data_IF_438767180990
#
_entry.id   IF_438767180990
#
_cell.length_a   1.000
_cell.length_b   1.000
_cell.length_c   1.000
_cell.angle_alpha   90.00
_cell.angle_beta   90.00
_cell.angle_gamma   90.00
#
_symmetry.space_group_name_H-M   'P 1'
#
loop_
_entity.id
_entity.type
_entity.pdbx_description
1 polymer ?
#
# COMPACT_ATOMS: atom_id res chain seq x y z
N UNK A 1 -35.84 24.63 -35.05
CA UNK A 1 -35.97 23.85 -33.53
C UNK A 1 -34.70 23.03 -33.41
N UNK A 2 -33.50 22.75 -33.94
CA UNK A 2 -32.74 22.82 -32.65
C UNK A 2 -31.32 23.54 -32.52
N UNK A 3 -30.57 24.56 -32.48
CA UNK A 3 -29.23 24.95 -31.92
C UNK A 3 -28.83 25.43 -30.72
N UNK A 4 -30.45 25.67 -29.71
CA UNK A 4 -30.26 25.60 -28.38
C UNK A 4 -29.07 24.50 -27.63
N UNK A 5 -29.73 22.92 -27.50
CA UNK A 5 -29.66 22.16 -27.19
C UNK A 5 -28.11 22.08 -26.94
N UNK A 6 -27.48 22.26 -28.27
CA UNK A 6 -25.70 22.41 -28.61
C UNK A 6 -25.20 22.99 -28.02
N UNK A 7 -25.31 24.28 -27.92
CA UNK A 7 -24.92 25.22 -27.38
C UNK A 7 -24.59 25.53 -25.78
N UNK A 8 -25.81 24.49 -25.08
CA UNK A 8 -25.89 24.11 -23.83
C UNK A 8 -24.88 23.16 -23.24
N UNK A 9 -25.08 22.21 -23.90
CA UNK A 9 -23.74 21.08 -24.06
C UNK A 9 -22.28 21.79 -24.11
N UNK A 10 -21.85 22.07 -24.59
CA UNK A 10 -20.39 22.80 -24.80
C UNK A 10 -20.34 24.12 -23.84
N UNK A 11 -21.24 24.71 -23.66
CA UNK A 11 -21.12 25.64 -22.18
C UNK A 11 -21.09 24.50 -21.07
N UNK A 12 -22.03 23.36 -20.78
CA UNK A 12 -21.98 22.88 -19.69
C UNK A 12 -20.05 22.32 -19.44
N UNK A 13 -19.76 21.39 -20.69
CA UNK A 13 -18.38 21.16 -20.88
C UNK A 13 -17.67 21.82 -20.39
N UNK A 14 -17.39 22.96 -21.27
CA UNK A 14 -16.55 24.22 -20.87
C UNK A 14 -16.60 24.57 -19.40
N UNK A 15 -17.58 24.28 -18.51
CA UNK A 15 -18.01 25.36 -17.33
C UNK A 15 -17.13 23.85 -16.56
N UNK A 16 -17.60 22.45 -16.99
CA UNK A 16 -16.88 21.31 -16.08
C UNK A 16 -15.29 20.81 -16.54
N UNK A 17 -15.53 21.56 -17.19
CA UNK A 17 -13.22 21.49 -17.53
C UNK A 17 -12.73 23.01 -17.13
N UNK A 18 -13.32 23.76 -16.52
CA UNK A 18 -13.15 25.14 -15.90
C UNK A 18 -13.11 24.94 -14.14
N UNK A 19 -14.24 23.63 -14.12
CA UNK A 19 -14.04 23.29 -12.56
C UNK A 19 -13.35 22.24 -12.12
N UNK A 20 -12.66 21.11 -13.05
CA UNK A 20 -11.93 20.82 -13.25
C UNK A 20 -10.26 20.98 -13.26
N UNK A 21 -9.65 22.42 -13.88
CA UNK A 21 -8.82 23.08 -13.79
C UNK A 21 -8.69 23.65 -12.80
N UNK A 22 -9.60 24.38 -12.06
CA UNK A 22 -9.87 25.00 -10.53
C UNK A 22 -8.65 24.08 -9.28
N UNK A 23 -9.23 22.55 -9.69
CA UNK A 23 -8.45 21.55 -9.25
C UNK A 23 -6.93 21.49 -9.39
N UNK A 24 -6.35 21.79 -10.60
CA UNK A 24 -5.15 21.94 -10.51
C UNK A 24 -4.07 22.33 -9.96
N UNK A 25 -4.62 23.49 -9.27
CA UNK A 25 -3.72 23.57 -8.08
C UNK A 25 -3.49 22.98 -6.89
N UNK A 26 -4.52 22.09 -6.68
CA UNK A 26 -4.60 21.82 -5.38
C UNK A 26 -3.86 20.18 -5.84
N UNK A 27 -3.98 19.67 -7.38
CA UNK A 27 -2.63 18.28 -7.48
C UNK A 27 -1.45 19.26 -7.97
N UNK A 28 -1.22 20.39 -7.91
CA UNK A 28 0.35 20.58 -8.54
C UNK A 28 0.82 20.80 -6.92
N UNK A 29 0.23 21.44 -6.21
CA UNK A 29 0.49 21.59 -4.35
C UNK A 29 1.11 20.05 -3.73
N UNK A 30 0.16 19.13 -4.51
CA UNK A 30 0.70 17.31 -3.46
C UNK A 30 2.04 16.99 -4.69
N UNK A 31 2.55 17.50 -5.77
CA UNK A 31 3.85 17.04 -6.34
C UNK A 31 4.93 17.65 -5.78
N UNK A 32 4.58 19.17 -5.24
CA UNK A 32 5.75 19.85 -4.70
C UNK A 32 6.38 19.20 -3.21
N UNK A 33 6.20 18.36 -3.32
CA UNK A 33 6.95 17.78 -2.07
C UNK A 33 8.60 17.76 -2.38
N UNK A 34 9.04 18.80 -1.23
CA UNK A 34 10.83 18.77 -1.25
C UNK A 34 10.93 17.45 -0.34
N UNK A 35 11.93 16.60 -0.83
CA UNK A 35 12.00 15.21 -0.37
C UNK A 35 13.84 15.86 0.25
N UNK A 36 13.89 15.70 1.41
CA UNK A 36 15.52 15.50 1.61
C UNK A 36 15.64 14.39 1.99
N UNK A 37 16.89 13.89 0.56
CA UNK A 37 17.51 12.66 1.16
C UNK A 37 17.91 11.92 2.63
N UNK A 38 18.32 13.06 3.13
CA UNK A 38 19.18 12.35 4.44
C UNK A 38 17.89 12.43 5.23
N UNK A 39 16.56 12.30 5.30
CA UNK A 39 15.82 11.94 6.14
C UNK A 39 14.99 10.34 6.15
N UNK A 40 15.67 9.98 4.81
CA UNK A 40 15.89 8.30 5.01
C UNK A 40 16.67 7.53 4.85
N UNK A 41 17.72 7.79 5.29
CA UNK A 41 18.94 7.28 5.71
C UNK A 41 18.60 5.91 7.28
N UNK A 42 17.18 6.25 7.58
CA UNK A 42 17.07 5.60 8.89
C UNK A 42 16.30 4.42 8.73
N UNK A 43 16.20 4.19 7.05
CA UNK A 43 15.40 3.02 6.25
C UNK A 43 16.39 1.88 6.13
N UNK A 44 16.02 0.91 6.77
CA UNK A 44 16.67 -0.39 6.80
C UNK A 44 16.75 -0.74 5.46
N UNK A 45 17.95 -1.56 5.26
CA UNK A 45 18.24 -1.95 3.76
C UNK A 45 17.56 -3.12 3.34
N UNK A 46 16.96 -3.62 2.20
CA UNK A 46 16.49 -4.92 2.17
C UNK A 46 17.20 -5.53 1.32
N UNK A 47 17.72 -7.18 1.98
CA UNK A 47 18.95 -7.73 2.23
C UNK A 47 18.48 -9.03 1.49
N UNK A 48 17.53 -9.67 1.76
CA UNK A 48 16.40 -10.86 1.37
C UNK A 48 15.05 -10.97 1.70
N UNK A 49 14.64 -11.81 1.91
CA UNK A 49 13.56 -12.63 2.48
C UNK A 49 13.35 -12.13 3.49
N UNK A 50 14.44 -12.44 4.41
CA UNK A 50 14.63 -12.55 6.00
C UNK A 50 14.02 -11.26 6.49
N UNK A 51 14.64 -10.26 5.98
CA UNK A 51 14.03 -9.21 6.44
C UNK A 51 13.32 -7.76 5.47
N UNK A 52 12.25 -8.66 4.77
CA UNK A 52 11.97 -8.08 4.01
C UNK A 52 10.54 -7.53 4.93
N UNK A 53 9.89 -8.09 6.06
CA UNK A 53 9.12 -7.34 6.87
C UNK A 53 9.01 -6.14 7.62
N UNK A 54 10.67 -6.09 7.75
CA UNK A 54 11.38 -4.94 8.88
C UNK A 54 11.28 -3.74 7.67
N UNK A 55 12.02 -4.16 6.59
CA UNK A 55 12.65 -2.89 5.50
C UNK A 55 10.84 -2.24 4.85
N UNK A 56 9.87 -3.01 4.83
CA UNK A 56 8.44 -2.69 4.07
C UNK A 56 8.08 -2.25 5.62
N UNK A 57 7.67 -2.26 6.74
CA UNK A 57 7.90 -1.45 7.28
C UNK A 57 7.86 -0.20 7.77
N UNK A 58 9.90 -0.27 7.62
CA UNK A 58 10.22 1.13 7.88
C UNK A 58 9.82 1.48 6.37
N UNK A 59 9.91 1.81 5.44
CA UNK A 59 9.13 2.20 4.07
C UNK A 59 8.15 3.39 4.25
N UNK A 60 6.94 2.29 5.20
CA UNK A 60 5.67 2.69 5.08
C UNK A 60 5.66 3.60 6.07
N UNK A 61 6.46 3.11 7.33
CA UNK A 61 6.18 4.52 8.12
C UNK A 61 7.32 6.23 7.41
N UNK A 62 8.44 5.97 7.30
CA UNK A 62 8.85 7.36 6.07
C UNK A 62 8.39 7.53 5.08
N UNK A 63 7.46 6.92 4.14
CA UNK A 63 6.75 7.48 3.15
C UNK A 63 5.90 8.30 3.74
N UNK A 64 4.71 7.87 5.09
CA UNK A 64 3.44 7.84 5.36
C UNK A 64 3.43 9.35 6.48
N UNK A 65 5.21 9.52 6.98
CA UNK A 65 5.44 10.64 7.56
C UNK A 65 5.62 11.88 6.98
N UNK A 66 6.27 11.62 5.90
CA UNK A 66 5.90 12.66 4.65
C UNK A 66 5.14 12.65 3.81
N UNK A 67 4.07 12.07 3.82
CA UNK A 67 2.57 12.11 3.41
C UNK A 67 3.14 11.79 1.77
N UNK A 68 3.39 10.76 1.14
CA UNK A 68 4.19 10.55 -0.20
C UNK A 68 3.57 9.21 -0.33
N UNK A 69 3.19 8.54 0.50
CA UNK A 69 2.72 6.39 0.08
C UNK A 69 1.89 6.74 -0.54
N UNK A 70 0.57 7.51 -1.34
CA UNK A 70 -0.52 7.62 -2.02
C UNK A 70 0.15 7.62 -3.06
N UNK A 71 1.39 8.05 -3.10
CA UNK A 71 2.32 8.06 -4.51
C UNK A 71 2.68 6.76 -4.95
N UNK A 72 3.26 6.12 -3.80
CA UNK A 72 4.16 4.66 -3.90
C UNK A 72 3.17 4.10 -4.64
N UNK A 73 2.38 3.91 -3.79
CA UNK A 73 1.21 2.70 -3.97
C UNK A 73 0.12 2.23 -5.42
N UNK A 74 0.51 3.59 -5.75
CA UNK A 74 0.16 4.34 -7.21
C UNK A 74 -1.47 4.04 -7.03
N UNK A 75 -1.86 5.54 -7.10
CA UNK A 75 -3.02 5.88 -7.67
C UNK A 75 -3.43 7.60 -8.50
N UNK A 76 -2.19 7.96 -8.72
CA UNK A 76 -2.08 9.22 -9.29
C UNK A 76 -0.98 9.27 -10.08
N UNK A 77 -1.02 8.76 -11.56
CA UNK A 77 -0.68 9.26 -12.87
C UNK A 77 -1.49 10.57 -13.36
N UNK A 78 -1.14 11.35 -13.41
CA UNK A 78 -1.57 12.77 -13.61
C UNK A 78 -1.85 12.17 -15.37
N UNK A 79 -3.16 12.18 -16.08
CA UNK A 79 -3.68 11.65 -17.40
C UNK A 79 -2.49 12.82 -18.17
N UNK A 80 -1.79 12.47 -19.44
CA UNK A 80 -1.45 12.83 -20.61
C UNK A 80 -2.47 13.86 -21.03
N UNK A 81 -2.67 15.17 -21.05
CA UNK A 81 -3.28 15.59 -21.92
C UNK A 81 -2.59 15.76 -23.09
N UNK A 82 -3.47 15.28 -24.35
CA UNK A 82 -3.09 14.96 -25.69
C UNK A 82 -2.64 15.58 -26.77
N UNK A 83 -1.79 17.42 -26.06
CA UNK A 83 -0.72 18.26 -26.97
C UNK A 83 -0.28 19.33 -25.83
N UNK A 84 0.92 20.02 -26.22
CA UNK A 84 1.84 20.34 -25.05
C UNK A 84 1.51 21.84 -24.45
N UNK A 85 2.14 22.19 -23.58
CA UNK A 85 3.38 21.67 -22.85
C UNK A 85 2.91 20.43 -21.90
N UNK A 86 3.83 19.66 -21.81
CA UNK A 86 3.25 19.06 -20.28
C UNK A 86 3.52 19.71 -19.71
N UNK A 87 2.27 19.76 -18.52
CA UNK A 87 1.55 20.21 -17.77
C UNK A 87 2.48 20.52 -16.42
N UNK A 88 2.60 21.93 -15.76
CA UNK A 88 3.59 22.11 -15.11
C UNK A 88 3.59 20.99 -14.02
N UNK A 89 2.28 20.55 -14.16
CA UNK A 89 1.80 19.14 -12.65
C UNK A 89 2.76 17.87 -13.01
N UNK A 90 2.42 17.33 -14.68
CA UNK A 90 3.29 16.17 -15.04
C UNK A 90 4.82 16.31 -14.71
N UNK A 91 5.62 17.60 -15.28
CA UNK A 91 6.78 17.76 -15.31
C UNK A 91 7.18 17.45 -13.73
N UNK A 92 6.47 18.16 -12.41
CA UNK A 92 6.30 17.67 -11.01
C UNK A 92 6.16 16.32 -10.77
N UNK A 93 5.11 15.79 -11.06
CA UNK A 93 5.11 14.28 -10.67
C UNK A 93 5.76 13.52 -11.26
N UNK A 94 6.74 13.61 -12.64
CA UNK A 94 7.95 12.91 -13.00
C UNK A 94 8.85 13.50 -12.27
N UNK A 95 9.64 14.41 -11.79
CA UNK A 95 10.68 15.04 -10.90
C UNK A 95 10.01 14.30 -9.62
N UNK A 96 9.49 13.69 -9.08
CA UNK A 96 8.51 13.55 -7.64
C UNK A 96 8.57 11.97 -7.61
N UNK A 97 8.53 11.30 -9.23
CA UNK A 97 8.44 9.75 -9.02
C UNK A 97 10.06 9.46 -9.31
N UNK A 98 10.82 10.63 -9.90
CA UNK A 98 12.00 9.81 -10.20
C UNK A 98 12.70 10.05 -8.55
N UNK A 99 12.83 11.08 -7.94
CA UNK A 99 13.08 11.27 -6.73
C UNK A 99 12.76 10.19 -5.91
N UNK A 100 11.77 9.63 -5.86
CA UNK A 100 10.88 8.61 -4.85
C UNK A 100 11.66 6.84 -5.34
N UNK A 101 11.90 7.04 -6.76
CA UNK A 101 12.46 5.92 -7.26
C UNK A 101 13.74 5.76 -6.63
N UNK A 102 14.18 6.73 -6.95
CA UNK A 102 15.75 6.88 -6.74
C UNK A 102 16.16 6.41 -5.39
N UNK A 103 14.89 7.06 -4.26
CA UNK A 103 14.78 6.96 -2.56
C UNK A 103 14.89 4.84 -2.65
N UNK A 104 13.67 4.41 -3.08
CA UNK A 104 13.47 3.35 -2.84
C UNK A 104 14.87 2.38 -3.78
N UNK A 105 15.46 2.73 -4.73
CA UNK A 105 16.58 1.62 -4.95
C UNK A 105 17.70 1.94 -4.04
N UNK A 106 17.95 3.24 -3.06
CA UNK A 106 19.03 2.88 -2.15
C UNK A 106 18.57 2.21 -0.58
N UNK A 107 17.36 1.91 -0.81
CA UNK A 107 16.76 1.11 0.02
C UNK A 107 17.10 -0.03 -0.03
N UNK A 108 17.23 -1.10 -1.30
CA UNK A 108 17.64 -1.93 -1.66
C UNK A 108 19.16 -2.46 -1.55
N UNK A 109 19.65 -3.74 -1.11
CA UNK A 109 21.32 -3.94 -1.42
C UNK A 109 21.38 -4.35 -2.89
N UNK A 110 22.72 -3.76 -3.51
CA UNK A 110 23.11 -3.78 -4.71
C UNK A 110 22.55 -5.58 -5.18
N UNK A 111 23.11 -6.30 -4.29
CA UNK A 111 23.33 -8.06 -5.04
C UNK A 111 21.91 -8.42 -4.61
N UNK A 112 20.91 -7.47 -4.27
CA UNK A 112 19.41 -7.64 -4.50
C UNK A 112 19.21 -7.07 -5.69
N UNK A 113 19.49 -5.81 -6.19
CA UNK A 113 19.28 -4.88 -7.11
C UNK A 113 19.92 -5.71 -8.80
N UNK A 114 20.58 -6.42 -8.67
CA UNK A 114 20.88 -6.92 -10.05
C UNK A 114 20.35 -7.33 -11.06
N UNK A 115 18.85 -7.45 -10.34
CA UNK A 115 17.38 -8.37 -11.47
C UNK A 115 16.65 -6.73 -11.92
N UNK A 116 16.57 -5.76 -11.13
CA UNK A 116 15.73 -4.95 -11.33
C UNK A 116 15.79 -4.06 -13.01
N UNK A 117 14.96 -4.00 -13.83
CA UNK A 117 14.99 -2.84 -14.85
C UNK A 117 15.58 -1.37 -14.28
N UNK A 118 16.39 -0.86 -14.93
CA UNK A 118 16.63 0.67 -14.97
C UNK A 118 15.18 1.85 -15.23
N UNK A 119 14.89 2.47 -14.75
CA UNK A 119 13.95 3.48 -15.04
C UNK A 119 12.68 2.90 -14.86
N UNK A 120 12.40 2.36 -13.96
CA UNK A 120 11.06 2.02 -13.28
C UNK A 120 10.25 2.72 -12.30
N UNK A 121 8.99 3.19 -12.65
CA UNK A 121 8.54 4.19 -11.81
C UNK A 121 8.47 3.90 -10.62
N UNK A 122 7.92 4.81 -9.95
CA UNK A 122 8.06 4.35 -8.06
C UNK A 122 6.86 2.83 -7.54
N UNK A 123 5.98 2.65 -7.99
CA UNK A 123 4.85 1.94 -7.99
C UNK A 123 5.61 0.59 -8.46
N UNK A 124 6.12 0.10 -9.65
CA UNK A 124 7.01 -0.89 -10.18
C UNK A 124 8.45 -1.16 -8.82
N UNK A 125 8.88 -0.33 -8.83
CA UNK A 125 9.99 -0.15 -8.07
C UNK A 125 9.57 -0.74 -6.59
N UNK A 126 8.49 -0.39 -6.21
CA UNK A 126 7.89 -1.01 -4.60
C UNK A 126 7.33 -2.22 -5.11
N UNK A 127 7.10 -2.73 -6.07
CA UNK A 127 6.29 -3.60 -6.61
C UNK A 127 7.02 -4.83 -6.42
N UNK A 128 8.30 -4.79 -6.97
CA UNK A 128 9.29 -5.56 -7.35
C UNK A 128 9.68 -6.39 -6.23
N UNK A 129 10.04 -5.75 -4.75
CA UNK A 129 10.14 -6.11 -3.49
C UNK A 129 9.37 -6.99 -2.86
N UNK A 130 7.98 -6.42 -3.53
CA UNK A 130 6.89 -6.76 -2.83
C UNK A 130 6.71 -8.23 -3.29
N UNK A 131 6.97 -8.70 -4.73
CA UNK A 131 6.69 -10.33 -5.33
C UNK A 131 7.60 -10.91 -5.33
N UNK A 132 9.23 -10.67 -5.14
CA UNK A 132 10.06 -11.10 -5.05
C UNK A 132 10.68 -12.02 -3.68
N UNK A 133 10.66 -10.87 -2.95
CA UNK A 133 11.25 -11.26 -1.80
C UNK A 133 9.95 -11.04 -0.43
N UNK A 134 8.45 -10.72 -0.42
CA UNK A 134 8.05 -10.49 0.40
C UNK A 134 7.66 -12.23 0.90
N UNK A 135 7.83 -12.86 2.02
CA UNK A 135 8.13 -14.16 2.12
C UNK A 135 7.16 -14.79 2.56
N UNK A 136 6.60 -16.12 1.24
CA UNK A 136 5.47 -16.60 1.00
C UNK A 136 4.68 -17.52 2.25
N UNK A 137 3.50 -17.05 2.72
CA UNK A 137 3.53 -18.11 4.09
C UNK A 137 3.43 -19.50 3.49
N UNK A 138 4.54 -20.32 4.36
CA UNK A 138 4.22 -21.54 4.23
C UNK A 138 3.77 -22.53 4.14
N UNK A 139 3.08 -23.68 3.22
CA UNK A 139 2.23 -24.79 2.89
C UNK A 139 1.22 -24.50 4.83
N UNK A 140 2.68 -24.83 5.48
CA UNK A 140 1.82 -25.35 6.85
C UNK A 140 1.10 -23.75 7.50
N UNK A 141 2.18 -22.73 7.77
CA UNK A 141 1.31 -21.53 7.66
C UNK A 141 -0.03 -20.90 7.43
N UNK A 142 0.11 -21.36 6.13
CA UNK A 142 -1.17 -20.83 5.51
C UNK A 142 -2.48 -21.89 5.92
N UNK A 143 -2.09 -23.12 5.66
CA UNK A 143 -3.30 -24.34 6.77
C UNK A 143 -3.84 -23.61 8.13
N UNK A 144 -2.51 -23.19 8.64
CA UNK A 144 -2.94 -22.50 9.76
C UNK A 144 -3.73 -21.27 10.04
N UNK A 145 -3.35 -20.48 9.00
CA UNK A 145 -3.98 -19.17 8.94
C UNK A 145 -5.45 -19.42 8.70
N UNK A 146 -5.59 -20.48 7.76
CA UNK A 146 -7.27 -20.85 6.91
C UNK A 146 -7.56 -21.31 8.29
N UNK A 147 -7.16 -21.94 9.53
CA UNK A 147 -7.66 -23.13 10.18
C UNK A 147 -8.05 -21.38 11.49
N UNK A 148 -7.28 -20.38 11.62
CA UNK A 148 -7.81 -19.45 12.65
C UNK A 148 -8.79 -18.68 11.87
N UNK A 149 -8.64 -18.27 10.70
CA UNK A 149 -9.91 -17.63 10.16
C UNK A 149 -11.42 -18.49 9.89
N UNK A 150 -11.05 -19.93 9.99
CA UNK A 150 -12.65 -20.44 9.83
C UNK A 150 -12.98 -21.01 11.81
N UNK A 151 -12.31 -20.20 12.72
CA UNK A 151 -13.01 -20.64 13.69
C UNK A 151 -14.00 -19.86 14.15
N UNK A 152 -14.94 -20.10 15.07
CA UNK A 152 -16.16 -19.28 14.75
C UNK A 152 -16.81 -20.38 16.67
N UNK A 153 -17.34 -19.54 17.51
CA UNK A 153 -18.03 -19.78 18.41
C UNK A 153 -19.10 -20.82 18.42
N UNK A 154 -19.79 -20.85 17.31
CA UNK A 154 -21.22 -21.94 17.00
C UNK A 154 -20.43 -23.36 16.86
N UNK A 155 -19.00 -23.32 16.67
CA UNK A 155 -18.34 -24.55 16.36
C UNK A 155 -18.09 -25.62 17.10
N UNK A 156 -18.17 -24.46 18.65
CA UNK A 156 -17.50 -25.35 19.86
C UNK A 156 -18.75 -25.39 21.10
N UNK A 157 -18.56 -26.05 22.07
CA UNK A 157 -19.49 -26.06 22.76
C UNK A 157 -19.16 -24.92 24.24
N UNK A 158 -18.23 -24.06 24.05
CA UNK A 158 -18.12 -23.17 25.13
C UNK A 158 -17.04 -22.23 24.40
N UNK A 159 -17.22 -20.94 25.08
CA UNK A 159 -16.24 -19.57 24.54
C UNK A 159 -14.81 -20.06 25.43
N UNK A 160 -14.29 -20.81 26.17
CA UNK A 160 -13.66 -21.91 27.14
C UNK A 160 -12.79 -22.95 25.47
N UNK A 161 -13.78 -23.09 25.21
CA UNK A 161 -13.50 -24.42 24.16
C UNK A 161 -12.65 -23.77 23.11
N UNK A 162 -13.33 -22.69 22.40
CA UNK A 162 -12.81 -21.91 21.44
C UNK A 162 -11.78 -21.15 21.25
N UNK A 163 -12.00 -20.25 22.55
CA UNK A 163 -10.68 -19.89 23.31
C UNK A 163 -9.36 -20.80 23.26
N UNK A 164 -9.50 -21.63 24.03
CA UNK A 164 -8.43 -22.59 23.94
C UNK A 164 -7.89 -23.08 22.24
N UNK A 165 -8.43 -23.50 21.11
CA UNK A 165 -7.77 -23.67 20.37
C UNK A 165 -7.64 -22.47 19.54
N UNK A 166 -8.20 -21.24 19.57
CA UNK A 166 -7.43 -20.33 19.01
C UNK A 166 -6.05 -20.02 19.61
N UNK A 167 -6.06 -20.38 21.08
CA UNK A 167 -4.47 -20.17 21.34
C UNK A 167 -3.82 -20.94 21.17
N UNK A 168 -4.24 -22.28 21.11
CA UNK A 168 -3.54 -23.20 20.15
C UNK A 168 -2.65 -23.22 18.98
N UNK A 169 -4.05 -22.82 18.00
CA UNK A 169 -3.17 -22.48 16.32
C UNK A 169 -2.63 -20.78 16.35
N UNK A 170 -2.71 -19.94 17.36
CA UNK A 170 -1.50 -19.20 17.38
C UNK A 170 -0.49 -19.62 17.67
N UNK A 171 -0.29 -20.17 18.78
CA UNK A 171 0.98 -20.65 19.22
C UNK A 171 1.86 -21.55 18.45
N UNK A 172 1.20 -22.52 17.29
CA UNK A 172 1.54 -23.28 16.74
C UNK A 172 1.60 -22.39 15.34
N UNK A 173 1.17 -21.67 15.09
CA UNK A 173 1.43 -20.27 14.03
C UNK A 173 3.05 -19.36 14.56
N UNK A 174 3.07 -18.99 15.52
CA UNK A 174 4.40 -18.36 16.09
C UNK A 174 5.46 -19.84 16.21
N UNK A 175 5.48 -20.98 16.56
CA UNK A 175 6.24 -22.05 15.97
C UNK A 175 6.66 -21.81 14.59
N UNK A 176 6.03 -21.70 13.72
CA UNK A 176 6.14 -21.75 12.56
C UNK A 176 6.65 -20.73 11.85
N UNK A 177 6.35 -19.88 12.47
CA UNK A 177 6.94 -18.25 11.48
C UNK A 177 6.71 -17.09 12.90
N UNK A 178 7.46 -16.91 13.82
CA UNK A 178 7.36 -15.91 14.51
C UNK A 178 7.24 -14.37 14.10
N UNK A 179 6.08 -13.55 14.48
CA UNK A 179 5.85 -12.39 14.70
C UNK A 179 5.42 -12.31 13.40
N UNK A 180 4.71 -13.23 12.10
CA UNK A 180 4.58 -12.52 10.69
C UNK A 180 2.92 -12.07 10.77
N UNK A 181 2.31 -12.31 12.77
CA UNK A 181 0.82 -11.60 12.18
C UNK A 181 0.59 -10.56 13.28
N UNK A 182 0.04 -9.36 12.66
CA UNK A 182 -0.15 -8.04 13.90
C UNK A 182 -0.98 -8.97 15.04
N UNK A 183 -0.61 -8.19 16.14
CA UNK A 183 -1.85 -8.27 17.26
C UNK A 183 -2.93 -7.95 16.68
N UNK A 184 -2.94 -6.51 16.20
CA UNK A 184 -4.69 -6.68 15.44
C UNK A 184 -5.28 -7.35 14.61
N UNK A 185 -4.46 -8.42 13.61
CA UNK A 185 -4.80 -9.12 13.13
C UNK A 185 -5.29 -10.27 13.77
N UNK A 186 -4.91 -10.75 14.57
CA UNK A 186 -4.81 -11.84 15.32
C UNK A 186 -6.18 -11.48 16.28
N UNK A 187 -6.51 -10.06 17.01
CA UNK A 187 -7.52 -9.60 17.60
C UNK A 187 -8.92 -9.73 16.84
N UNK A 188 -8.87 -8.85 15.64
CA UNK A 188 -10.08 -8.91 14.09
C UNK A 188 -10.85 -10.22 14.38
N UNK A 189 -9.41 -11.29 14.12
CA UNK A 189 -10.37 -12.51 13.60
C UNK A 189 -10.72 -13.56 14.89
N UNK A 190 -9.90 -13.00 16.17
CA UNK A 190 -10.93 -13.63 17.04
C UNK A 190 -12.09 -12.86 17.82
N UNK A 191 -12.49 -11.89 17.66
CA UNK A 191 -13.62 -10.90 17.41
C UNK A 191 -14.60 -11.46 16.65
N UNK A 192 -14.36 -11.68 15.32
CA UNK A 192 -14.99 -12.12 13.99
C UNK A 192 -15.86 -13.20 14.38
N UNK A 193 -14.70 -14.06 15.26
CA UNK A 193 -15.06 -15.60 15.39
C UNK A 193 -15.93 -15.55 16.69
N UNK A 194 -15.80 -14.83 16.93
CA UNK A 194 -17.14 -14.81 18.36
C UNK A 194 -18.96 -14.15 17.53
N UNK A 195 -18.49 -13.60 16.47
CA UNK A 195 -19.56 -13.53 16.04
C UNK A 195 -20.47 -12.11 16.63
N UNK A 196 -21.53 -12.17 16.23
CA UNK A 196 -22.69 -11.13 16.53
C UNK A 196 -23.58 -11.89 18.24
N UNK A 197 -23.35 -12.93 18.63
CA UNK A 197 -23.16 -13.21 19.82
C UNK A 197 -23.10 -12.39 20.99
N UNK A 198 -22.24 -12.06 21.09
CA UNK A 198 -21.59 -10.65 21.72
C UNK A 198 -22.60 -8.87 21.81
N UNK A 199 -23.37 -9.24 20.76
CA UNK A 199 -23.93 -7.75 20.21
C UNK A 199 -25.15 -8.15 20.83
N UNK A 200 -25.77 -8.64 22.03
CA UNK A 200 -26.73 -7.96 22.82
C UNK A 200 -26.34 -7.86 24.30
N UNK A 201 -25.16 -6.82 24.96
CA UNK A 201 -25.22 -5.96 26.02
C UNK A 201 -25.80 -4.21 25.63
#
# INVERSE_FOLDING_TARGET
MEPKLAFQSTLEVIQQEQSRNLDSSSRSDRYNVHLDISQFTEIVKLRGPENYDEWHSSICTAFQDHGVWDLVTGTEQPLLALDPPLSQTYKEWQRLDKSLSGLLDMTVERTTLASVPENLSIDAMYKFPRTNYKPKPGPQFSRLLQTLSRLRLSNFSSIREDGNKFITVQSEMEAVRPSTISQSVVNTLFLEGLGSRLGKF
#
